data_IF_273376026004
#
_entry.id   IF_273376026004
#
_cell.length_a   1.000
_cell.length_b   1.000
_cell.length_c   1.000
_cell.angle_alpha   90.00
_cell.angle_beta   90.00
_cell.angle_gamma   90.00
#
_symmetry.space_group_name_H-M   'P 1'
#
loop_
_entity.id
_entity.type
_entity.pdbx_description
1 polymer ?
#
# COMPACT_ATOMS: atom_id res chain seq x y z
N UNK A 1 -65.33 8.19 -4.21
CA UNK A 1 -64.59 7.78 -2.75
C UNK A 1 -62.80 7.80 -3.01
N UNK A 2 -62.92 8.06 -1.79
CA UNK A 2 -61.57 8.75 -0.92
C UNK A 2 -61.29 7.56 -0.17
N UNK A 3 -59.80 7.51 -0.41
CA UNK A 3 -58.68 6.01 0.35
C UNK A 3 -57.77 6.65 -0.27
N UNK A 4 -56.76 7.46 0.98
CA UNK A 4 -56.06 7.04 1.94
C UNK A 4 -54.84 6.39 1.75
N UNK A 5 -54.19 8.15 1.45
CA UNK A 5 -52.47 8.31 1.99
C UNK A 5 -52.25 7.90 3.33
N UNK A 6 -51.21 6.52 4.12
CA UNK A 6 -51.10 6.45 5.49
C UNK A 6 -50.02 7.75 5.85
N UNK A 7 -49.80 7.92 6.94
CA UNK A 7 -48.67 9.36 6.89
C UNK A 7 -47.16 8.11 6.92
N UNK A 8 -46.16 9.40 6.68
CA UNK A 8 -44.66 9.61 7.46
C UNK A 8 -44.68 8.67 8.72
N UNK A 9 -43.91 7.56 8.67
CA UNK A 9 -43.28 7.18 9.97
C UNK A 9 -42.57 7.94 10.65
N UNK A 10 -43.35 8.07 11.98
CA UNK A 10 -42.93 8.86 13.19
C UNK A 10 -41.51 8.08 13.74
N UNK A 11 -40.77 8.54 13.35
CA UNK A 11 -39.54 8.59 14.60
C UNK A 11 -39.67 9.13 16.14
N UNK A 12 -39.91 8.17 16.96
CA UNK A 12 -40.22 8.39 18.54
C UNK A 12 -38.82 8.92 18.78
N UNK A 13 -38.80 10.38 19.09
CA UNK A 13 -38.39 10.65 19.62
C UNK A 13 -37.48 10.51 21.15
N UNK A 14 -36.43 11.20 21.05
CA UNK A 14 -35.13 11.09 21.77
C UNK A 14 -35.73 12.07 22.59
N UNK A 15 -36.10 11.36 23.79
CA UNK A 15 -35.91 12.19 25.40
C UNK A 15 -36.38 11.42 26.64
N UNK A 16 -35.12 11.33 27.48
CA UNK A 16 -35.54 11.36 28.70
C UNK A 16 -35.41 9.48 28.98
N UNK A 17 -34.59 8.45 28.97
CA UNK A 17 -34.18 8.20 30.25
C UNK A 17 -32.51 8.61 30.87
N UNK A 18 -32.53 9.62 31.68
CA UNK A 18 -32.14 9.68 32.38
C UNK A 18 -30.79 8.99 33.44
N UNK A 19 -29.29 9.02 33.17
CA UNK A 19 -28.21 8.89 33.74
C UNK A 19 -28.69 8.62 35.41
N UNK A 20 -29.02 7.41 36.06
CA UNK A 20 -29.70 7.42 37.36
C UNK A 20 -29.17 6.29 37.49
N UNK A 21 -27.74 5.66 37.74
CA UNK A 21 -27.31 5.00 38.87
C UNK A 21 -25.95 4.53 38.51
N UNK A 22 -24.95 5.33 38.25
CA UNK A 22 -23.33 5.80 38.65
C UNK A 22 -23.66 5.25 39.75
N UNK A 23 -23.48 4.06 40.64
CA UNK A 23 -23.08 3.16 41.55
C UNK A 23 -21.45 3.91 41.73
N UNK A 24 -21.12 5.04 42.11
CA UNK A 24 -19.91 5.30 42.56
C UNK A 24 -19.74 4.35 43.65
N UNK A 25 -19.02 3.81 42.80
CA UNK A 25 -17.95 2.86 43.96
C UNK A 25 -17.17 3.88 44.87
N UNK A 26 -17.89 3.79 46.33
CA UNK A 26 -17.41 4.16 47.40
C UNK A 26 -16.28 4.36 47.12
N UNK A 27 -15.52 5.30 47.39
CA UNK A 27 -14.15 5.31 47.81
C UNK A 27 -13.93 4.62 49.32
N UNK A 28 -14.54 4.29 49.86
CA UNK A 28 -14.42 3.09 51.24
C UNK A 28 -13.59 1.92 50.38
N UNK A 29 -15.00 1.17 49.69
CA UNK A 29 -14.76 0.06 49.36
C UNK A 29 -13.53 -0.12 48.23
N UNK A 30 -13.04 0.79 47.64
CA UNK A 30 -12.37 0.90 46.60
C UNK A 30 -10.65 0.99 47.68
N UNK A 31 -10.74 1.54 48.29
CA UNK A 31 -9.49 1.19 49.40
C UNK A 31 -9.52 0.08 50.18
N UNK A 32 -10.43 -0.33 50.49
CA UNK A 32 -10.61 -2.08 50.85
C UNK A 32 -10.12 -3.03 50.24
N UNK A 33 -10.68 -2.84 49.01
CA UNK A 33 -10.04 -3.60 47.89
C UNK A 33 -8.46 -3.81 47.54
N UNK A 34 -8.02 -2.60 47.50
CA UNK A 34 -6.66 -2.41 47.46
C UNK A 34 -6.17 -3.06 48.26
N UNK A 35 -6.53 -2.88 49.98
CA UNK A 35 -6.06 -3.10 51.13
C UNK A 35 -5.88 -4.57 50.98
N UNK A 36 -7.62 -5.50 50.55
CA UNK A 36 -7.03 -6.96 50.38
C UNK A 36 -6.48 -7.59 48.78
N UNK A 37 -5.92 -6.77 48.32
CA UNK A 37 -5.36 -7.21 47.06
C UNK A 37 -3.64 -7.32 47.66
N UNK A 38 -3.62 -6.11 48.26
CA UNK A 38 -1.76 -5.77 49.04
C UNK A 38 -1.67 -7.27 49.94
N UNK A 39 -2.73 -7.74 51.02
CA UNK A 39 -2.92 -9.04 51.58
C UNK A 39 -2.70 -10.12 50.91
N UNK A 40 -2.76 -10.10 49.79
CA UNK A 40 -3.50 -11.48 48.80
C UNK A 40 -1.67 -11.41 48.08
N UNK A 41 -1.16 -10.84 47.96
CA UNK A 41 0.14 -10.54 47.42
C UNK A 41 1.47 -11.09 48.36
N UNK A 42 0.87 -10.86 49.73
CA UNK A 42 1.81 -11.21 51.08
C UNK A 42 1.20 -12.92 51.57
N UNK A 43 -0.04 -13.04 50.83
CA UNK A 43 -0.18 -14.36 51.21
C UNK A 43 -1.00 -14.69 52.58
N UNK A 44 -0.85 -13.39 53.02
CA UNK A 44 -2.11 -13.91 54.28
C UNK A 44 -3.50 -13.45 54.72
N UNK A 45 -4.29 -13.46 53.06
CA UNK A 45 -5.33 -13.82 53.08
C UNK A 45 -6.31 -14.71 54.27
N UNK A 46 -7.25 -14.33 54.55
CA UNK A 46 -8.43 -15.16 55.44
C UNK A 46 -9.78 -15.66 54.57
N UNK A 47 -9.86 -16.80 54.86
CA UNK A 47 -10.73 -17.32 54.09
C UNK A 47 -11.91 -16.61 54.15
N UNK A 48 -12.67 -16.15 55.08
CA UNK A 48 -13.68 -14.96 54.35
C UNK A 48 -13.22 -13.75 54.19
N UNK A 49 -12.29 -13.01 54.17
CA UNK A 49 -11.52 -12.33 53.07
C UNK A 49 -11.55 -12.57 51.47
N UNK A 50 -11.13 -14.11 51.35
CA UNK A 50 -11.04 -14.23 50.33
C UNK A 50 -12.52 -14.26 49.53
N UNK A 51 -12.86 -14.34 50.66
CA UNK A 51 -14.96 -14.53 49.82
C UNK A 51 -15.13 -13.02 49.77
N UNK A 52 -14.86 -12.14 50.08
CA UNK A 52 -15.41 -11.13 50.59
C UNK A 52 -14.32 -10.19 49.41
N UNK A 53 -13.48 -10.65 48.75
CA UNK A 53 -12.79 -10.21 47.51
C UNK A 53 -13.17 -10.95 46.15
N UNK A 54 -13.74 -12.21 46.47
CA UNK A 54 -14.23 -13.27 45.17
C UNK A 54 -15.51 -12.34 45.05
N UNK A 55 -16.60 -11.64 46.07
CA UNK A 55 -17.74 -11.11 46.08
C UNK A 55 -17.55 -9.44 45.03
N UNK A 56 -16.70 -8.70 45.74
CA UNK A 56 -16.26 -7.48 45.42
C UNK A 56 -15.63 -7.61 43.30
N UNK A 57 -14.88 -8.33 43.14
CA UNK A 57 -14.32 -8.73 41.73
C UNK A 57 -15.69 -9.43 41.38
N UNK A 58 -16.44 -10.04 41.08
CA UNK A 58 -17.69 -10.29 40.78
C UNK A 58 -18.87 -9.26 40.64
N UNK A 59 -18.41 -8.45 41.59
CA UNK A 59 -19.75 -6.75 41.72
C UNK A 59 -19.19 -5.64 41.29
N UNK A 60 -18.09 -5.34 40.94
CA UNK A 60 -17.34 -5.00 40.51
C UNK A 60 -17.91 -4.75 38.99
N UNK A 61 -18.68 -3.81 38.28
CA UNK A 61 -18.56 -3.55 36.75
C UNK A 61 -17.24 -4.05 36.25
N UNK A 62 -17.04 -4.87 35.56
CA UNK A 62 -16.55 -6.01 34.75
C UNK A 62 -15.12 -4.59 34.35
N UNK A 63 -13.92 -4.69 34.65
CA UNK A 63 -13.21 -3.77 33.94
C UNK A 63 -13.00 -4.22 32.74
N UNK A 64 -13.18 -3.55 31.81
CA UNK A 64 -12.83 -3.82 30.70
C UNK A 64 -11.66 -4.37 30.14
N UNK A 65 -11.72 -5.23 29.42
CA UNK A 65 -10.69 -5.66 28.75
C UNK A 65 -9.22 -4.67 28.65
N UNK A 66 -8.97 -4.21 29.48
CA UNK A 66 -7.44 -3.33 29.30
C UNK A 66 -6.35 -4.42 29.86
N UNK A 67 -6.20 -5.07 30.27
CA UNK A 67 -5.18 -6.20 29.82
C UNK A 67 -4.95 -7.36 28.75
N UNK A 68 -5.38 -7.12 27.63
CA UNK A 68 -5.09 -6.89 26.77
C UNK A 68 -3.56 -6.97 26.80
N UNK A 69 -2.57 -8.07 26.80
CA UNK A 69 -1.71 -7.94 26.37
C UNK A 69 -1.11 -7.73 25.16
N UNK A 70 -0.98 -7.10 24.46
CA UNK A 70 -1.11 -6.18 23.68
C UNK A 70 0.48 -6.76 22.92
N UNK A 71 0.58 -7.94 22.21
CA UNK A 71 1.90 -8.68 22.13
C UNK A 71 2.50 -7.64 20.94
N UNK A 72 3.20 -6.94 21.17
CA UNK A 72 3.87 -5.98 20.31
C UNK A 72 4.97 -6.97 19.68
N UNK A 73 4.52 -7.30 18.32
CA UNK A 73 5.30 -7.86 17.19
C UNK A 73 6.10 -7.56 16.52
N UNK A 74 7.59 -7.09 17.10
CA UNK A 74 8.01 -6.54 16.34
C UNK A 74 8.56 -6.60 15.42
N UNK A 75 7.73 -6.05 14.19
CA UNK A 75 8.17 -6.40 12.57
C UNK A 75 9.39 -6.11 12.17
N UNK A 76 10.54 -6.33 12.18
CA UNK A 76 11.31 -5.98 11.30
C UNK A 76 11.64 -6.59 10.13
N UNK A 77 11.06 -5.66 8.96
CA UNK A 77 11.46 -5.17 7.34
C UNK A 77 12.68 -4.94 7.28
N UNK A 78 13.38 -6.12 6.27
CA UNK A 78 14.58 -6.00 5.46
C UNK A 78 14.58 -5.81 4.38
N UNK A 79 15.17 -4.69 3.54
CA UNK A 79 14.90 -4.55 1.98
C UNK A 79 16.08 -4.52 1.59
N UNK A 80 16.39 -5.42 0.77
CA UNK A 80 18.35 -5.85 -0.07
C UNK A 80 18.45 -6.96 0.17
N UNK A 81 19.83 -7.36 -0.11
CA UNK A 81 20.64 -8.54 -0.42
C UNK A 81 21.36 -9.05 0.75
N UNK A 82 21.47 -8.07 1.73
CA UNK A 82 21.91 -8.51 2.42
C UNK A 82 21.43 -7.96 4.06
N UNK A 83 21.76 -8.74 5.22
CA UNK A 83 21.25 -8.73 6.47
C UNK A 83 21.93 -7.90 6.83
N UNK A 84 20.98 -6.65 7.78
CA UNK A 84 22.03 -5.72 8.79
C UNK A 84 22.79 -6.01 9.54
N UNK A 85 24.14 -5.20 9.94
CA UNK A 85 25.10 -5.66 10.25
C UNK A 85 25.23 -6.10 11.47
N UNK A 86 24.39 -5.65 12.48
CA UNK A 86 24.26 -6.34 13.90
C UNK A 86 23.89 -7.63 13.43
N UNK A 87 23.00 -8.52 12.67
CA UNK A 87 22.92 -9.81 12.58
C UNK A 87 24.11 -9.74 11.13
N UNK A 88 24.95 -9.63 10.71
CA UNK A 88 26.00 -10.31 9.53
C UNK A 88 27.14 -10.36 10.82
N UNK A 89 27.19 -9.94 11.89
CA UNK A 89 28.17 -9.72 12.45
C UNK A 89 28.21 -11.01 13.42
N UNK A 90 27.16 -11.67 13.68
CA UNK A 90 26.77 -12.35 14.74
C UNK A 90 27.27 -13.59 14.05
N UNK A 91 27.65 -13.72 12.54
CA UNK A 91 28.29 -15.46 11.67
C UNK A 91 29.87 -15.28 12.05
N UNK A 92 30.45 -16.43 12.05
CA UNK A 92 31.86 -16.13 11.99
C UNK A 92 32.17 -16.09 10.76
N UNK A 93 33.62 -15.68 10.61
CA UNK A 93 33.88 -14.87 9.43
C UNK A 93 33.79 -15.70 8.04
N UNK A 94 33.84 -17.08 7.77
CA UNK A 94 33.86 -17.71 6.76
C UNK A 94 31.90 -17.91 6.36
N UNK A 95 31.59 -17.84 7.45
CA UNK A 95 29.46 -17.44 7.15
C UNK A 95 29.24 -16.00 6.66
N UNK A 96 30.04 -15.08 7.15
CA UNK A 96 30.05 -13.75 6.15
C UNK A 96 30.28 -13.70 5.34
N UNK A 97 31.66 -14.13 4.74
CA UNK A 97 32.35 -13.80 3.62
C UNK A 97 31.36 -14.33 2.58
N UNK A 98 30.53 -15.79 2.93
CA UNK A 98 30.14 -16.24 1.92
C UNK A 98 28.16 -15.49 1.95
N UNK A 99 28.01 -15.00 3.03
CA UNK A 99 26.54 -13.78 2.69
C UNK A 99 26.63 -12.87 1.64
N UNK A 100 28.21 -12.41 2.10
CA UNK A 100 28.51 -11.25 1.39
C UNK A 100 28.54 -11.76 -0.17
N UNK A 101 29.43 -12.45 -0.42
CA UNK A 101 29.30 -12.90 -1.87
C UNK A 101 28.14 -13.56 -2.61
N UNK A 102 27.65 -14.12 -2.00
CA UNK A 102 25.91 -14.54 -2.23
C UNK A 102 25.31 -13.15 -2.90
N UNK A 103 25.75 -11.84 -1.69
CA UNK A 103 24.56 -10.73 -2.25
C UNK A 103 25.25 -10.54 -3.55
N UNK A 104 26.99 -10.23 -3.76
CA UNK A 104 27.44 -9.51 -4.78
C UNK A 104 26.99 -10.31 -6.22
N UNK A 105 26.80 -11.99 -6.01
CA UNK A 105 26.46 -12.64 -6.86
C UNK A 105 25.25 -12.02 -7.70
N UNK A 106 24.22 -12.14 -6.81
CA UNK A 106 23.01 -11.77 -6.77
C UNK A 106 22.33 -10.05 -7.63
N UNK A 107 23.59 -9.25 -6.83
CA UNK A 107 23.52 -8.22 -7.40
C UNK A 107 23.79 -7.99 -8.74
N UNK A 108 25.19 -8.74 -9.35
CA UNK A 108 25.80 -8.57 -10.49
C UNK A 108 24.42 -9.54 -11.46
N UNK A 109 23.98 -10.60 -10.95
CA UNK A 109 22.75 -11.26 -11.81
C UNK A 109 21.52 -10.26 -12.11
N UNK A 110 21.32 -9.57 -11.19
CA UNK A 110 20.31 -8.33 -11.34
C UNK A 110 20.52 -7.22 -12.24
N UNK A 111 22.05 -6.46 -12.10
CA UNK A 111 22.54 -5.55 -12.98
C UNK A 111 22.57 -6.57 -14.49
N UNK A 112 22.60 -7.75 -14.60
CA UNK A 112 23.09 -7.88 -15.90
C UNK A 112 21.14 -8.26 -16.11
N UNK A 113 20.55 -8.63 -15.72
CA UNK A 113 19.36 -9.17 -16.13
C UNK A 113 18.59 -7.45 -16.68
N UNK A 114 18.74 -6.65 -15.82
CA UNK A 114 18.57 -4.87 -15.91
C UNK A 114 18.91 -4.45 -17.12
N UNK A 115 20.81 -4.67 -17.24
CA UNK A 115 21.32 -3.88 -18.75
C UNK A 115 20.69 -4.86 -19.92
N UNK A 116 20.33 -6.49 -20.09
CA UNK A 116 19.93 -6.90 -20.74
C UNK A 116 18.85 -6.57 -21.39
N UNK A 117 17.80 -6.09 -20.55
CA UNK A 117 16.45 -5.99 -20.31
C UNK A 117 16.21 -4.30 -20.94
N UNK A 118 17.12 -3.39 -20.72
CA UNK A 118 17.50 -2.14 -21.18
C UNK A 118 17.86 -2.09 -22.76
N UNK A 119 18.91 -3.11 -22.80
CA UNK A 119 19.50 -3.24 -23.99
C UNK A 119 18.49 -4.27 -25.13
N UNK A 120 17.88 -4.97 -24.74
CA UNK A 120 16.56 -5.44 -25.34
C UNK A 120 15.38 -4.66 -25.93
N UNK A 121 15.19 -3.91 -24.51
CA UNK A 121 14.28 -2.40 -25.21
C UNK A 121 15.05 -1.49 -26.67
N UNK A 122 16.10 -1.32 -26.31
CA UNK A 122 17.25 -0.46 -27.22
C UNK A 122 16.88 -0.90 -28.67
N UNK A 123 17.34 -2.00 -28.45
CA UNK A 123 17.55 -2.63 -29.80
C UNK A 123 16.14 -3.31 -30.52
N UNK A 124 15.07 -3.06 -29.71
CA UNK A 124 13.73 -3.09 -30.16
C UNK A 124 12.97 -1.95 -31.13
N UNK A 125 13.26 -0.94 -30.23
CA UNK A 125 13.03 0.67 -30.57
C UNK A 125 14.23 0.83 -32.12
N UNK A 126 15.14 0.37 -31.68
CA UNK A 126 16.17 0.81 -32.62
C UNK A 126 15.76 -0.42 -34.16
N UNK A 127 15.12 -1.56 -34.15
CA UNK A 127 14.63 -2.27 -35.06
C UNK A 127 13.44 -1.78 -35.64
N UNK A 128 12.58 -1.11 -34.69
CA UNK A 128 11.27 -0.67 -35.09
C UNK A 128 11.11 0.97 -35.82
N UNK A 129 11.88 1.47 -35.33
CA UNK A 129 12.87 2.71 -36.46
C UNK A 129 12.67 2.51 -37.64
N UNK A 130 13.71 1.62 -37.90
CA UNK A 130 14.49 0.83 -39.20
C UNK A 130 13.36 0.73 -40.07
N UNK A 131 12.50 0.36 -39.49
CA UNK A 131 11.38 -0.69 -40.38
C UNK A 131 10.56 0.29 -40.78
N UNK A 132 9.75 1.11 -39.71
CA UNK A 132 8.92 2.55 -40.00
C UNK A 132 9.91 3.50 -41.09
N UNK A 133 11.05 3.56 -41.05
CA UNK A 133 11.71 4.41 -42.17
C UNK A 133 11.47 3.68 -43.56
N UNK A 134 11.82 2.42 -43.45
CA UNK A 134 11.63 2.00 -44.99
C UNK A 134 10.31 2.02 -45.15
N UNK A 135 9.31 1.80 -44.95
CA UNK A 135 8.21 2.05 -44.95
C UNK A 135 7.78 3.31 -45.32
N UNK A 136 7.95 4.23 -44.75
CA UNK A 136 8.11 5.53 -44.84
C UNK A 136 8.89 6.09 -46.66
N UNK A 137 9.96 5.39 -46.48
CA UNK A 137 10.31 5.71 -47.60
C UNK A 137 9.87 4.69 -49.07
N UNK A 138 9.12 3.44 -48.55
CA UNK A 138 8.19 2.98 -49.89
C UNK A 138 7.08 3.14 -50.10
N UNK A 139 6.16 4.11 -49.31
CA UNK A 139 4.84 5.03 -49.58
C UNK A 139 5.12 6.09 -50.60
N UNK A 140 6.12 7.02 -49.85
CA UNK A 140 6.96 8.01 -50.80
C UNK A 140 7.09 7.87 -51.99
N UNK A 141 7.97 6.57 -52.09
CA UNK A 141 8.05 6.18 -53.69
C UNK A 141 7.20 6.03 -54.21
N UNK A 142 6.08 4.96 -53.79
CA UNK A 142 5.17 5.14 -54.48
C UNK A 142 4.01 6.36 -54.77
N UNK A 143 4.41 6.88 -53.81
CA UNK A 143 3.12 8.33 -54.35
C UNK A 143 3.68 9.09 -54.95
N UNK A 144 5.34 9.16 -55.36
CA UNK A 144 6.08 10.00 -56.35
C UNK A 144 5.62 9.19 -57.84
N UNK A 145 5.66 7.63 -57.95
CA UNK A 145 5.43 6.91 -59.10
C UNK A 145 4.34 6.85 -59.58
N UNK A 146 3.04 6.90 -58.65
CA UNK A 146 1.65 7.24 -58.95
C UNK A 146 0.94 8.27 -59.27
N UNK A 147 1.74 9.56 -59.18
CA UNK A 147 1.44 10.91 -58.74
C UNK A 147 1.11 11.46 -60.44
N UNK A 148 1.55 10.77 -61.68
CA UNK A 148 1.73 11.24 -63.28
C UNK A 148 0.26 10.08 -63.60
N UNK A 149 -0.06 9.75 -62.91
CA UNK A 149 -1.10 8.43 -63.03
C UNK A 149 -2.90 8.79 -62.77
N UNK A 150 -2.54 9.44 -61.36
CA UNK A 150 -3.41 10.24 -60.43
C UNK A 150 -3.00 10.87 -58.86
N UNK A 151 -3.17 12.00 -59.54
CA UNK A 151 -2.62 13.39 -58.38
C UNK A 151 -3.27 13.26 -57.44
N UNK A 152 -5.26 12.71 -56.65
CA UNK A 152 -5.65 12.80 -56.07
C UNK A 152 -5.20 11.31 -55.43
N UNK A 153 -4.66 10.08 -55.71
CA UNK A 153 -4.31 8.79 -54.92
C UNK A 153 -2.92 9.23 -54.90
N UNK A 154 -1.92 9.77 -55.20
CA UNK A 154 -0.47 10.29 -54.82
C UNK A 154 -0.44 11.13 -53.47
N UNK A 155 -1.95 11.71 -53.61
CA UNK A 155 -1.78 13.01 -52.40
C UNK A 155 -2.62 12.60 -51.16
N UNK A 156 -3.57 11.33 -51.53
CA UNK A 156 -3.86 10.32 -50.48
C UNK A 156 -2.35 9.69 -49.57
N UNK A 157 -2.08 8.78 -50.30
CA UNK A 157 -0.68 7.89 -50.05
C UNK A 157 0.40 8.97 -49.16
N UNK A 158 0.46 10.01 -49.72
CA UNK A 158 1.62 10.82 -49.00
C UNK A 158 1.18 11.74 -48.06
N UNK A 159 -0.43 11.86 -47.76
CA UNK A 159 -1.14 13.21 -46.17
C UNK A 159 -1.22 11.63 -45.37
N UNK A 160 -1.14 10.41 -45.90
CA UNK A 160 -1.04 9.20 -44.87
C UNK A 160 0.01 8.62 -44.98
N UNK A 161 1.14 8.99 -45.32
CA UNK A 161 2.45 8.70 -45.16
C UNK A 161 2.55 10.15 -43.61
N UNK A 162 2.82 11.38 -43.77
CA UNK A 162 2.93 12.12 -43.16
C UNK A 162 2.02 11.92 -41.75
N UNK A 163 0.85 11.59 -42.15
CA UNK A 163 -0.05 11.60 -40.44
C UNK A 163 0.40 10.06 -39.72
N UNK A 164 1.00 9.62 -40.06
CA UNK A 164 1.33 8.54 -40.06
C UNK A 164 2.83 8.13 -39.24
N UNK A 165 3.62 9.50 -39.98
CA UNK A 165 5.24 9.63 -39.08
C UNK A 165 4.89 10.63 -38.05
N UNK A 166 3.96 11.75 -38.13
CA UNK A 166 3.77 12.42 -37.07
C UNK A 166 3.20 11.53 -35.91
N UNK A 167 2.16 10.84 -36.19
CA UNK A 167 1.45 10.03 -34.99
C UNK A 167 2.24 9.16 -34.20
N UNK A 168 3.72 8.85 -34.63
CA UNK A 168 4.81 7.55 -34.51
C UNK A 168 5.78 8.69 -33.72
N UNK A 169 6.49 9.66 -34.34
CA UNK A 169 6.90 10.41 -33.58
C UNK A 169 6.31 11.85 -32.41
N UNK A 170 4.90 12.13 -32.63
CA UNK A 170 4.28 12.79 -31.29
C UNK A 170 3.58 12.20 -30.13
N UNK A 171 3.02 10.94 -30.58
CA UNK A 171 2.21 10.24 -29.30
C UNK A 171 3.08 9.38 -28.13
N UNK A 172 4.35 9.23 -28.58
CA UNK A 172 5.06 8.83 -27.04
C UNK A 172 5.49 10.31 -26.13
N UNK A 173 5.79 11.43 -26.69
CA UNK A 173 6.04 12.64 -26.55
C UNK A 173 4.77 12.92 -25.79
N UNK A 174 3.38 12.87 -26.11
CA UNK A 174 2.44 13.55 -25.71
C UNK A 174 2.25 12.34 -24.47
N UNK A 175 1.71 11.00 -24.56
CA UNK A 175 1.93 10.17 -23.07
C UNK A 175 2.75 10.46 -22.31
N UNK A 176 4.32 10.59 -22.23
CA UNK A 176 5.04 11.04 -21.50
C UNK A 176 4.61 12.11 -20.56
N UNK A 177 4.05 13.03 -21.45
CA UNK A 177 3.39 14.70 -20.79
C UNK A 177 2.65 14.13 -19.50
N UNK A 178 1.56 13.16 -19.81
CA UNK A 178 0.04 12.73 -19.17
C UNK A 178 0.87 12.03 -17.71
N UNK A 179 1.87 11.69 -17.67
CA UNK A 179 2.41 10.43 -16.81
C UNK A 179 3.02 11.78 -15.71
N UNK A 180 3.76 12.86 -16.35
CA UNK A 180 4.37 13.33 -15.32
C UNK A 180 3.28 14.50 -14.80
N UNK A 181 1.98 14.84 -15.61
CA UNK A 181 1.42 16.10 -14.90
C UNK A 181 0.37 15.18 -14.15
N UNK A 182 0.43 14.00 -13.84
CA UNK A 182 -0.31 13.32 -12.83
C UNK A 182 0.27 12.74 -11.74
N UNK A 183 1.44 13.21 -11.35
CA UNK A 183 2.09 12.95 -10.15
C UNK A 183 1.82 13.97 -9.66
N UNK A 184 1.15 14.26 -8.18
CA UNK A 184 0.82 15.34 -7.94
C UNK A 184 2.34 15.84 -7.03
N UNK A 185 2.48 17.41 -7.31
CA UNK A 185 3.90 17.73 -6.63
C UNK A 185 3.91 16.51 -4.96
N UNK A 186 5.50 16.06 -4.62
CA UNK A 186 6.04 15.67 -3.72
C UNK A 186 6.38 16.72 -3.20
N UNK A 187 5.34 17.03 -1.98
CA UNK A 187 5.85 18.10 -0.83
C UNK A 187 6.95 17.80 -0.16
N UNK A 188 8.28 18.07 -0.25
CA UNK A 188 9.48 17.67 0.04
C UNK A 188 9.10 18.59 1.74
N UNK A 189 9.02 17.65 2.61
CA UNK A 189 9.03 18.46 4.58
C UNK A 189 9.93 17.70 4.66
#
# INVERSE_FOLDING_TARGET
MPSTTPPNGEQPSQRDLSLQDGQQVDEETQKEFVGLIEQLHHGQLSEEEQVRLGDLIVSAPTPEPQNQSVAMMRQVSYQGPLPPPEQLNAYDEETRRLIVNMAVDEQHHTHDMRSKGLEGAIKKDERGQRYGLTVAIVGLVAATVIAPFSSVAAGVIGTLDLVGMVAIFVAPRILEKQRTGSQPPEDDA
#
